data_IF_775627181095
#
_entry.id   IF_775627181095
#
_cell.length_a   1.000
_cell.length_b   1.000
_cell.length_c   1.000
_cell.angle_alpha   90.00
_cell.angle_beta   90.00
_cell.angle_gamma   90.00
#
_symmetry.space_group_name_H-M   'P 1'
#
loop_
_entity.id
_entity.type
_entity.pdbx_description
1 polymer ?
#
# COMPACT_ATOMS: atom_id res chain seq x y z
N UNK A 1 15.96 11.39 8.55
CA UNK A 1 16.30 9.59 9.09
C UNK A 1 17.35 9.19 9.31
N UNK A 2 19.04 9.50 9.22
CA UNK A 2 19.98 9.23 9.22
C UNK A 2 20.13 9.51 10.79
N UNK A 3 19.44 10.50 11.35
CA UNK A 3 19.77 10.43 12.69
C UNK A 3 19.52 9.85 14.32
N UNK A 4 18.38 9.26 13.61
CA UNK A 4 17.16 7.88 14.32
C UNK A 4 16.99 7.16 13.77
N UNK A 5 18.18 6.59 12.67
CA UNK A 5 17.89 5.15 11.95
C UNK A 5 17.38 4.18 13.03
N UNK A 6 18.15 3.87 13.98
CA UNK A 6 18.04 2.59 14.86
C UNK A 6 16.77 3.40 15.83
N UNK A 7 16.48 4.22 15.74
CA UNK A 7 14.84 4.00 16.53
C UNK A 7 14.11 3.35 16.23
N UNK A 8 12.99 3.00 17.28
CA UNK A 8 11.63 2.48 16.69
C UNK A 8 10.67 3.35 16.22
N UNK A 9 10.19 3.44 14.31
CA UNK A 9 9.18 4.09 13.84
C UNK A 9 7.90 3.61 13.73
N UNK A 10 7.43 2.28 13.43
CA UNK A 10 6.34 2.31 14.33
C UNK A 10 6.18 0.47 14.39
N UNK A 11 5.00 0.11 15.23
CA UNK A 11 5.00 -1.56 15.64
C UNK A 11 3.37 -1.99 15.23
N UNK A 12 3.47 -2.66 14.93
CA UNK A 12 2.66 -3.84 15.13
C UNK A 12 2.97 -5.47 15.39
N UNK A 13 1.35 -5.99 15.87
CA UNK A 13 1.89 -7.00 16.44
C UNK A 13 3.21 -7.80 17.13
N UNK A 14 3.63 -6.69 18.11
CA UNK A 14 4.84 -7.00 18.49
C UNK A 14 5.70 -6.81 18.03
N UNK A 15 6.24 -6.60 17.03
CA UNK A 15 7.37 -5.82 15.73
C UNK A 15 7.51 -4.91 15.58
N UNK A 16 8.63 -4.04 16.25
CA UNK A 16 8.45 -2.86 15.75
C UNK A 16 9.48 -2.82 14.27
N UNK A 17 9.58 -1.51 13.80
CA UNK A 17 10.45 -1.37 12.86
C UNK A 17 11.31 -0.21 12.64
N UNK A 18 12.31 -0.08 12.09
CA UNK A 18 13.55 1.66 12.48
C UNK A 18 12.73 2.80 11.45
N UNK A 19 13.44 3.78 11.86
CA UNK A 19 12.99 4.51 10.84
C UNK A 19 13.99 4.51 9.49
N UNK A 20 15.32 3.49 9.94
CA UNK A 20 15.82 2.89 8.73
C UNK A 20 15.29 2.01 8.12
N UNK A 21 15.04 0.96 8.37
CA UNK A 21 14.10 -0.58 8.02
C UNK A 21 13.20 0.28 7.24
N UNK A 22 11.85 1.59 7.76
CA UNK A 22 10.91 2.11 7.16
C UNK A 22 11.49 2.87 5.82
N UNK A 23 12.62 3.92 5.82
CA UNK A 23 13.13 4.61 4.87
C UNK A 23 13.69 3.39 3.36
N UNK A 24 14.41 2.69 3.95
CA UNK A 24 14.80 2.07 2.89
C UNK A 24 13.92 1.20 1.88
N UNK A 25 12.43 0.56 2.74
CA UNK A 25 11.78 0.07 2.27
C UNK A 25 10.92 0.90 1.22
N UNK A 26 10.33 2.21 2.16
CA UNK A 26 9.96 3.29 1.43
C UNK A 26 10.26 3.78 -0.30
N UNK A 27 11.84 3.99 0.14
CA UNK A 27 12.64 4.06 -1.16
C UNK A 27 12.69 3.51 -2.18
N UNK A 28 12.47 1.97 -1.77
CA UNK A 28 12.15 0.66 -2.84
C UNK A 28 11.23 0.78 -3.43
N UNK A 29 9.78 1.03 -2.51
CA UNK A 29 8.82 1.36 -3.12
C UNK A 29 8.68 2.19 -4.13
N UNK A 30 9.41 3.90 -3.50
CA UNK A 30 9.00 4.95 -4.59
C UNK A 30 9.90 4.26 -5.82
N UNK A 31 10.79 3.99 -6.11
CA UNK A 31 11.64 3.69 -7.06
C UNK A 31 10.62 2.04 -7.90
N UNK A 32 10.53 1.12 -7.28
CA UNK A 32 9.80 0.39 -8.09
C UNK A 32 8.45 1.10 -8.76
N UNK A 33 7.69 1.98 -7.92
CA UNK A 33 6.58 2.65 -8.78
C UNK A 33 7.02 3.54 -9.98
N UNK A 34 7.92 4.37 -9.63
CA UNK A 34 8.78 4.88 -11.39
C UNK A 34 8.67 4.05 -11.93
N UNK A 35 9.71 2.83 -11.98
CA UNK A 35 10.02 1.71 -13.02
C UNK A 35 8.54 1.39 -13.48
N UNK A 36 7.50 1.83 -12.67
CA UNK A 36 6.41 1.02 -13.88
C UNK A 36 5.45 2.13 -14.27
N UNK A 37 6.12 3.77 -14.44
CA UNK A 37 5.94 4.75 -15.05
C UNK A 37 5.36 5.57 -14.55
N UNK A 38 5.03 5.73 -13.09
CA UNK A 38 3.88 6.61 -12.56
C UNK A 38 4.52 7.93 -12.59
N UNK A 39 4.29 8.80 -12.83
CA UNK A 39 4.05 10.03 -12.53
C UNK A 39 3.94 10.89 -11.20
N UNK A 40 4.66 12.03 -11.16
CA UNK A 40 4.22 13.12 -10.05
C UNK A 40 3.29 13.35 -10.11
N UNK A 41 2.08 12.83 -9.07
CA UNK A 41 0.71 13.68 -8.64
C UNK A 41 0.20 12.21 -9.30
N UNK A 42 0.52 11.38 -9.68
CA UNK A 42 -0.52 10.07 -9.80
C UNK A 42 -0.95 9.96 -8.19
N UNK A 43 -2.17 9.08 -8.35
CA UNK A 43 -3.22 8.70 -7.17
C UNK A 43 -2.69 6.91 -6.69
N UNK A 44 -1.76 6.93 -5.99
CA UNK A 44 -1.77 5.34 -5.30
C UNK A 44 -3.00 5.28 -4.31
N UNK A 45 -3.94 4.02 -4.39
CA UNK A 45 -5.05 3.57 -3.51
C UNK A 45 -4.22 2.87 -2.83
N UNK A 46 -4.41 3.09 -0.91
CA UNK A 46 -3.54 2.29 0.08
C UNK A 46 -5.23 1.64 0.77
N UNK A 47 -5.77 0.56 0.18
CA UNK A 47 -6.27 -0.54 0.70
C UNK A 47 -6.08 -1.41 1.76
N UNK A 48 -5.87 -1.21 3.36
CA UNK A 48 -5.16 -1.66 4.06
C UNK A 48 -5.42 -1.52 5.44
N UNK A 49 -5.20 -2.11 6.60
CA UNK A 49 -5.60 -1.51 7.97
C UNK A 49 -4.27 -0.96 8.69
N UNK A 50 -3.81 -0.69 9.83
CA UNK A 50 -2.36 -0.23 10.56
C UNK A 50 -1.77 -1.37 10.64
N UNK A 51 -1.13 -1.64 9.68
CA UNK A 51 -0.22 -2.99 9.91
C UNK A 51 1.14 -2.30 9.53
N UNK A 52 2.41 -3.09 9.32
CA UNK A 52 3.53 -1.93 9.26
C UNK A 52 4.32 -2.23 7.22
N UNK A 53 3.17 -2.63 6.55
CA UNK A 53 3.06 -2.11 5.26
C UNK A 53 2.66 -1.38 4.68
N UNK A 54 1.38 -0.35 5.51
CA UNK A 54 0.82 0.72 5.33
C UNK A 54 2.07 1.75 5.40
N UNK A 55 2.76 2.62 6.67
CA UNK A 55 3.80 3.34 6.54
C UNK A 55 4.79 3.05 5.59
N UNK A 56 5.24 2.07 5.61
CA UNK A 56 6.26 1.93 4.19
C UNK A 56 5.12 2.28 2.60
N UNK A 57 4.38 1.88 2.45
CA UNK A 57 3.67 2.27 1.21
C UNK A 57 2.96 3.86 1.14
N UNK A 58 3.02 4.53 2.47
CA UNK A 58 2.52 5.41 2.64
C UNK A 58 3.67 6.76 2.09
N UNK A 59 4.69 6.85 3.05
CA UNK A 59 5.96 6.90 2.72
C UNK A 59 6.98 7.25 1.47
N UNK A 60 6.25 5.88 0.85
CA UNK A 60 7.72 5.49 -0.14
C UNK A 60 6.24 6.15 -1.64
N UNK A 61 5.02 6.31 -1.52
CA UNK A 61 4.23 7.03 -2.44
C UNK A 61 4.70 8.72 -2.34
N UNK A 62 4.64 9.22 -1.03
CA UNK A 62 5.44 10.52 -0.95
C UNK A 62 6.53 10.62 -1.40
N UNK A 63 7.64 10.05 -1.22
CA UNK A 63 8.80 10.12 -1.47
C UNK A 63 8.80 9.92 -3.08
N UNK A 64 7.98 9.81 -3.58
CA UNK A 64 7.89 9.11 -4.80
C UNK A 64 7.19 10.53 -5.72
N UNK A 65 6.30 11.16 -5.08
CA UNK A 65 5.47 12.56 -5.46
C UNK A 65 4.22 12.06 -5.86
N UNK A 66 3.85 11.45 -5.24
CA UNK A 66 2.54 10.74 -5.80
C UNK A 66 1.44 11.25 -4.54
N UNK A 67 0.17 10.99 -4.80
CA UNK A 67 -0.83 11.27 -4.30
C UNK A 67 -1.77 10.45 -3.24
N UNK A 68 -1.57 9.92 -1.81
CA UNK A 68 -2.10 8.75 -1.47
C UNK A 68 -3.70 8.75 -1.11
N UNK A 69 -4.66 7.85 -1.71
CA UNK A 69 -5.50 7.77 -1.87
C UNK A 69 -5.85 6.13 -0.56
N UNK A 70 -6.58 6.95 0.80
CA UNK A 70 -6.76 5.99 1.49
C UNK A 70 -8.14 5.45 1.24
N UNK A 71 -8.29 4.15 0.99
CA UNK A 71 -9.63 3.43 1.03
C UNK A 71 -9.66 2.36 2.06
N UNK A 72 -11.00 2.55 2.93
CA UNK A 72 -11.64 1.92 3.55
C UNK A 72 -11.34 0.40 3.62
N UNK A 73 -10.92 -0.28 4.45
CA UNK A 73 -10.55 -2.17 3.44
C UNK A 73 -11.91 -2.86 3.70
N UNK A 74 -12.92 -2.15 4.00
CA UNK A 74 -14.63 -3.06 4.39
C UNK A 74 -15.19 -2.59 3.56
N UNK A 75 -14.84 -1.63 2.37
CA UNK A 75 -15.73 -1.40 1.06
C UNK A 75 -15.88 -2.56 0.51
N UNK A 76 -17.38 -2.23 -0.16
CA UNK A 76 -17.94 -3.29 -1.23
C UNK A 76 -17.38 -3.08 -2.51
N UNK A 77 -17.52 -4.02 -3.38
CA UNK A 77 -16.58 -3.34 -4.84
C UNK A 77 -17.34 -2.43 -5.36
N UNK A 78 -18.81 -2.35 -5.11
CA UNK A 78 -19.03 -0.90 -5.63
C UNK A 78 -18.71 0.59 -5.26
N UNK A 79 -18.38 0.24 -3.69
CA UNK A 79 -18.09 1.49 -2.95
C UNK A 79 -16.18 2.18 -3.48
N UNK A 80 -15.47 0.47 -3.84
CA UNK A 80 -14.58 0.34 -3.85
C UNK A 80 -13.98 1.02 -5.49
N UNK A 81 -14.77 0.88 -6.61
CA UNK A 81 -15.13 1.05 -8.12
C UNK A 81 -15.47 2.76 -7.91
N UNK A 82 -16.17 2.63 -6.80
CA UNK A 82 -16.72 4.43 -7.21
C UNK A 82 -15.62 5.27 -6.94
N UNK A 83 -14.80 5.01 -5.35
CA UNK A 83 -13.95 5.72 -4.79
C UNK A 83 -12.18 5.43 -5.95
N UNK A 84 -11.94 4.25 -6.41
CA UNK A 84 -10.88 4.50 -7.13
C UNK A 84 -10.98 5.21 -8.42
N UNK A 85 -12.39 5.35 -9.24
CA UNK A 85 -12.71 6.01 -9.82
C UNK A 85 -12.38 7.67 -10.29
N UNK A 86 -13.16 7.95 -9.31
CA UNK A 86 -13.48 9.15 -8.40
C UNK A 86 -11.81 10.21 -8.48
N UNK A 87 -11.06 9.26 -7.41
CA UNK A 87 -9.87 9.56 -6.89
C UNK A 87 -8.73 10.16 -8.54
N UNK A 88 -9.42 8.63 -9.43
CA UNK A 88 -8.50 8.06 -10.70
C UNK A 88 -7.25 7.94 -9.93
N UNK A 89 -7.26 7.10 -9.38
CA UNK A 89 -6.19 6.05 -8.70
C UNK A 89 -5.97 5.05 -9.46
N UNK A 90 -4.60 5.01 -9.95
CA UNK A 90 -3.96 4.37 -11.31
C UNK A 90 -3.26 3.19 -10.74
N UNK A 91 -2.73 3.22 -9.24
CA UNK A 91 -2.45 1.70 -8.71
C UNK A 91 -3.10 1.74 -7.11
N UNK A 92 -3.25 0.19 -6.85
CA UNK A 92 -4.12 0.12 -5.30
C UNK A 92 -2.69 -1.06 -4.87
N UNK A 93 -2.26 -1.07 -3.67
CA UNK A 93 -1.90 -1.41 -3.04
C UNK A 93 -3.29 -1.93 -1.80
N UNK A 94 -2.92 -3.05 -1.18
CA UNK A 94 -4.50 -4.09 -0.84
C UNK A 94 -3.72 -5.09 -0.07
N UNK A 95 -4.66 -5.35 0.93
CA UNK A 95 -4.38 -6.37 1.90
C UNK A 95 -5.00 -7.50 1.63
N UNK A 96 -4.23 -8.51 1.68
CA UNK A 96 -5.22 -10.03 0.91
C UNK A 96 -6.23 -10.17 1.11
N UNK A 97 -6.86 -10.35 2.64
CA UNK A 97 -7.94 -10.20 3.22
C UNK A 97 -9.00 -9.72 2.38
N UNK A 98 -8.83 -8.59 1.44
CA UNK A 98 -10.23 -7.73 0.75
C UNK A 98 -9.52 -8.00 -0.70
N UNK A 99 -8.60 -8.70 -1.55
CA UNK A 99 -7.76 -8.67 -2.92
C UNK A 99 -9.28 -9.10 -3.49
N UNK A 100 -9.98 -10.24 -2.83
CA UNK A 100 -11.14 -10.58 -3.44
C UNK A 100 -12.08 -9.30 -3.82
N UNK A 101 -12.45 -8.50 -3.20
CA UNK A 101 -13.08 -7.27 -3.50
C UNK A 101 -12.56 -6.27 -4.95
N UNK A 102 -11.54 -6.33 -4.83
CA UNK A 102 -10.61 -5.97 -5.41
C UNK A 102 -10.64 -6.66 -6.99
N UNK A 103 -10.71 -8.06 -6.42
CA UNK A 103 -11.13 -8.88 -8.12
C UNK A 103 -12.14 -8.53 -8.82
N UNK A 104 -13.09 -8.56 -7.76
CA UNK A 104 -14.64 -8.46 -7.93
C UNK A 104 -14.61 -6.42 -9.04
N UNK A 105 -14.09 -6.12 -8.24
CA UNK A 105 -13.86 -4.24 -8.82
C UNK A 105 -13.38 -4.02 -9.96
N UNK A 106 -12.19 -4.85 -10.39
CA UNK A 106 -11.15 -4.96 -11.84
C UNK A 106 -11.45 -4.45 -13.03
N UNK A 107 -12.62 -5.06 -13.51
CA UNK A 107 -13.61 -5.07 -14.73
C UNK A 107 -13.88 -3.79 -14.86
N UNK A 108 -14.05 -2.74 -13.96
CA UNK A 108 -14.86 -1.46 -14.02
C UNK A 108 -13.69 -0.03 -13.18
N UNK A 109 -12.12 -0.95 -13.25
CA UNK A 109 -11.13 0.16 -12.84
C UNK A 109 -10.23 0.18 -13.61
N UNK A 110 -9.71 1.57 -13.76
CA UNK A 110 -8.64 1.81 -14.59
C UNK A 110 -7.07 1.35 -14.01
N UNK A 111 -7.17 0.19 -13.11
CA UNK A 111 -5.64 0.29 -12.66
C UNK A 111 -4.46 -0.29 -13.33
N UNK A 112 -3.48 0.09 -13.53
CA UNK A 112 -2.23 -0.39 -14.04
C UNK A 112 -1.56 -1.31 -13.20
N UNK A 113 -1.51 -1.35 -12.08
CA UNK A 113 -1.02 -2.22 -11.11
C UNK A 113 -1.78 -1.95 -9.86
N UNK A 114 -1.65 -3.96 -9.09
CA UNK A 114 -2.16 -4.36 -7.71
C UNK A 114 -0.84 -5.10 -7.31
N UNK A 115 -0.87 -4.42 -6.19
CA UNK A 115 0.24 -5.21 -5.26
C UNK A 115 -0.71 -5.71 -3.88
N UNK A 116 -0.41 -6.72 -3.23
CA UNK A 116 -0.92 -7.85 -2.36
C UNK A 116 0.19 -7.38 -1.13
N UNK A 117 -0.07 -6.50 -0.45
CA UNK A 117 0.25 -6.85 1.07
C UNK A 117 -0.62 -7.64 2.19
N UNK A 118 0.22 -8.40 3.02
CA UNK A 118 -0.29 -9.02 4.01
C UNK A 118 0.14 -8.61 5.81
N UNK A 119 -0.71 -9.16 6.56
CA UNK A 119 -0.39 -8.81 8.07
C UNK A 119 0.94 -8.96 8.28
N UNK A 120 1.87 -10.55 8.17
CA UNK A 120 3.02 -10.22 7.97
C UNK A 120 4.55 -9.81 7.31
N UNK A 121 3.85 -8.95 6.37
CA UNK A 121 4.60 -8.30 5.82
C UNK A 121 5.59 -7.21 6.59
N UNK A 122 7.25 -6.97 6.23
CA UNK A 122 8.08 -6.86 7.45
C UNK A 122 8.42 -7.17 8.61
N UNK A 123 7.33 -8.36 9.11
CA UNK A 123 7.89 -9.05 10.19
C UNK A 123 8.56 -9.92 10.19
N UNK A 124 9.28 -10.64 9.13
CA UNK A 124 10.52 -11.50 9.15
C UNK A 124 10.09 -12.94 9.36
N UNK A 125 10.35 -13.68 10.02
CA UNK A 125 10.34 -14.94 10.07
C UNK A 125 8.56 -15.27 11.00
N UNK A 126 8.53 -14.48 12.04
CA UNK A 126 6.89 -14.24 12.54
C UNK A 126 5.82 -13.84 11.16
N UNK A 127 6.41 -13.17 10.62
CA UNK A 127 5.16 -13.19 9.35
C UNK A 127 4.50 -14.04 8.88
N UNK A 128 5.36 -14.99 8.34
CA UNK A 128 4.79 -16.16 7.87
C UNK A 128 3.92 -17.07 8.94
N UNK A 129 3.98 -17.14 10.48
CA UNK A 129 3.19 -17.73 11.37
C UNK A 129 1.80 -17.07 11.30
N UNK A 130 2.25 -15.71 10.94
CA UNK A 130 1.01 -14.35 10.92
C UNK A 130 0.05 -14.71 9.90
N UNK A 131 0.66 -15.19 8.81
CA UNK A 131 -0.03 -15.15 7.20
C UNK A 131 -0.56 -17.02 7.27
N UNK A 132 0.03 -17.66 7.80
CA UNK A 132 -0.40 -19.15 7.85
C UNK A 132 -1.49 -18.90 8.95
N UNK A 133 -1.68 -17.99 10.51
CA UNK A 133 -2.74 -18.21 10.95
C UNK A 133 -3.91 -17.30 10.59
N UNK A 134 -4.23 -16.51 9.38
CA UNK A 134 -4.81 -15.39 8.71
C UNK A 134 -5.25 -16.21 7.79
N UNK A 135 -4.62 -17.81 6.78
CA UNK A 135 -5.08 -17.96 5.84
C UNK A 135 -5.72 -19.49 6.72
N UNK A 136 -4.95 -19.75 7.17
CA UNK A 136 -5.63 -21.22 7.33
C UNK A 136 -6.19 -21.77 8.80
N UNK A 137 -6.12 -21.14 9.91
CA UNK A 137 -6.74 -20.87 11.05
C UNK A 137 -7.64 -20.06 11.18
N UNK A 138 -7.54 -18.64 10.78
CA UNK A 138 -8.80 -17.91 10.78
C UNK A 138 -9.49 -18.07 9.78
N UNK A 139 -9.18 -18.52 8.50
CA UNK A 139 -10.04 -18.21 7.21
C UNK A 139 -10.26 -17.05 6.78
N UNK A 140 -9.61 -16.29 7.32
CA UNK A 140 -10.06 -14.54 6.80
C UNK A 140 -9.51 -13.97 5.60
N UNK A 141 -9.30 -14.92 4.90
CA UNK A 141 -8.31 -14.34 3.54
C UNK A 141 -9.22 -15.25 2.45
N UNK A 142 -10.07 -15.01 1.58
CA UNK A 142 -10.57 -15.69 0.33
C UNK A 142 -9.96 -15.87 -0.42
N UNK A 143 -10.42 -16.55 -1.16
CA UNK A 143 -9.94 -17.33 -2.86
C UNK A 143 -9.65 -15.87 -3.22
N UNK A 144 -8.86 -15.69 -4.00
CA UNK A 144 -8.65 -14.61 -5.09
C UNK A 144 -7.93 -15.16 -6.43
N UNK A 145 -7.56 -14.26 -7.20
CA UNK A 145 -6.60 -14.48 -8.77
C UNK A 145 -6.42 -13.26 -9.23
N UNK A 146 -5.45 -12.74 -9.18
CA UNK A 146 -5.63 -11.44 -9.76
C UNK A 146 -4.59 -11.31 -10.97
N UNK A 147 -4.45 -11.10 -12.15
CA UNK A 147 -3.56 -11.46 -13.06
C UNK A 147 -2.40 -10.08 -13.06
N UNK A 148 -0.85 -10.48 -13.09
CA UNK A 148 -0.40 -9.17 -13.07
C UNK A 148 -0.01 -8.75 -11.59
N UNK A 149 -0.69 -9.35 -10.59
CA UNK A 149 -0.96 -8.45 -9.09
C UNK A 149 0.93 -9.08 -9.08
N UNK A 150 1.09 -8.53 -7.85
CA UNK A 150 2.64 -8.64 -7.18
C UNK A 150 2.36 -8.10 -5.84
N UNK A 151 3.21 -9.27 -4.95
CA UNK A 151 3.52 -9.13 -3.40
C UNK A 151 4.20 -7.74 -3.26
N UNK A 152 3.45 -7.07 -2.11
CA UNK A 152 3.97 -5.63 -1.56
C UNK A 152 5.37 -5.99 -1.02
N UNK A 153 5.70 -6.88 -0.10
CA UNK A 153 7.05 -7.31 0.15
C UNK A 153 7.86 -7.72 -0.63
N UNK A 154 7.61 -8.35 -2.17
CA UNK A 154 8.75 -8.64 -2.75
C UNK A 154 8.81 -7.11 -3.57
N UNK A 155 8.31 -5.90 -4.00
CA UNK A 155 8.78 -5.03 -4.26
C UNK A 155 9.99 -4.37 -3.05
N UNK A 156 9.29 -3.77 -2.14
CA UNK A 156 10.61 -3.35 -0.65
C UNK A 156 11.34 -4.25 -0.48
N UNK A 157 11.59 -5.43 -0.57
CA UNK A 157 13.08 -5.85 -0.43
C UNK A 157 14.26 -5.44 -1.21
N UNK A 158 13.71 -4.44 -2.42
CA UNK A 158 15.06 -3.43 -3.78
C UNK A 158 15.70 -2.90 -2.36
N UNK A 159 16.90 -2.32 -2.97
CA UNK A 159 17.51 -1.16 -2.45
C UNK A 159 17.54 -0.30 -3.58
N UNK A 160 16.58 -0.60 -4.56
CA UNK A 160 17.03 1.13 -5.55
C UNK A 160 16.29 2.08 -4.77
N UNK A 161 17.26 2.91 -5.46
CA UNK A 161 16.98 4.85 -5.09
C UNK A 161 16.00 5.07 -6.13
N UNK A 162 14.95 5.60 -5.78
CA UNK A 162 13.95 6.66 -6.16
C UNK A 162 14.79 7.99 -7.04
N UNK A 163 14.39 8.09 -8.33
CA UNK A 163 14.94 9.25 -8.95
C UNK A 163 14.57 10.16 -8.25
N UNK A 164 14.89 11.43 -7.99
CA UNK A 164 14.68 12.47 -6.84
C UNK A 164 13.23 13.36 -7.75
N UNK A 165 12.49 14.08 -6.81
CA UNK A 165 11.04 14.20 -7.18
C UNK A 165 10.78 15.14 -6.79
N UNK A 166 10.65 16.77 -7.18
CA UNK A 166 10.67 18.28 -6.64
C UNK A 166 9.31 18.60 -5.95
N UNK A 167 8.99 18.57 -4.48
CA UNK A 167 7.51 18.05 -4.10
C UNK A 167 7.50 19.93 -3.12
N UNK A 168 6.71 20.64 -3.76
CA UNK A 168 6.06 21.49 -3.08
C UNK A 168 5.00 22.00 -2.06
N UNK A 169 4.74 22.68 -1.67
CA UNK A 169 2.89 23.18 -0.44
C UNK A 169 2.12 23.05 -1.23
N UNK A 170 2.33 23.07 -2.42
CA UNK A 170 0.99 23.42 -3.29
C UNK A 170 0.79 21.66 -3.57
N UNK A 171 1.45 20.51 -4.05
CA UNK A 171 1.26 19.10 -4.28
C UNK A 171 0.27 18.65 -2.85
N UNK A 172 -0.61 17.80 -4.00
CA UNK A 172 -1.50 17.15 -2.81
C UNK A 172 -0.54 15.86 -2.49
N UNK A 173 -1.03 15.69 -1.17
CA UNK A 173 -0.54 14.49 -0.60
C UNK A 173 -1.21 13.26 -0.30
N UNK A 174 -2.73 13.82 -0.12
CA UNK A 174 -3.56 12.70 0.04
C UNK A 174 -5.06 13.43 -0.05
N UNK A 175 -5.35 12.34 -0.82
CA UNK A 175 -7.12 12.34 -1.05
C UNK A 175 -7.94 11.19 -0.16
N UNK A 176 -8.57 12.26 0.77
CA UNK A 176 -9.40 11.54 2.15
C UNK A 176 -10.52 11.90 1.97
N UNK A 177 -11.30 10.54 1.67
CA UNK A 177 -12.72 10.12 1.65
C UNK A 177 -13.22 10.20 3.27
N UNK A 178 -14.22 11.15 3.32
CA UNK A 178 -15.07 10.86 4.94
C UNK A 178 -16.33 10.59 4.45
N UNK A 179 -17.04 9.62 5.18
CA UNK A 179 -18.00 8.51 4.88
C UNK A 179 -19.49 9.96 5.49
N UNK A 180 -20.47 10.14 5.11
CA UNK A 180 -21.72 10.71 5.85
C UNK A 180 -22.22 11.97 4.73
N UNK A 181 -20.84 12.74 3.60
CA UNK A 181 -21.04 13.51 3.62
C UNK A 181 -22.11 14.07 1.95
N UNK A 182 -22.82 12.72 1.64
CA UNK A 182 -23.43 12.33 0.35
C UNK A 182 -24.37 11.38 0.76
N UNK A 183 -25.29 11.66 1.30
CA UNK A 183 -26.88 10.67 1.50
C UNK A 183 -27.28 10.62 0.34
#
# INVERSE_FOLDING_TARGET
CTTYAERPAFESFGKSISYGELHRAAKAFAAWLQSRGLKKGDRVALMMPNILAYPVALFGAMLGGYTVVNVNPLYTARELTHQVNDSGAVAIVVIENFAHVVQEALPNLKLGTVLIATAGDMMGFKGHIVNFVARKVKKVVKPFSIQGALHFAAVIKGHAEPARVTVTQDDIAFLQYTGGTTG
#
